data_IF_120659485287
#
_entry.id   IF_120659485287
#
_cell.length_a   1.000
_cell.length_b   1.000
_cell.length_c   1.000
_cell.angle_alpha   90.00
_cell.angle_beta   90.00
_cell.angle_gamma   90.00
#
_symmetry.space_group_name_H-M   'P 1'
#
loop_
_entity.id
_entity.type
_entity.pdbx_description
1 polymer ?
#
# COMPACT_ATOMS: atom_id res chain seq x y z
N UNK A 1 -43.59 -38.70 22.42
CA UNK A 1 -42.47 -38.04 22.23
C UNK A 1 -41.81 -37.17 20.98
N UNK A 2 -42.21 -36.09 21.46
CA UNK A 2 -41.60 -34.88 20.38
C UNK A 2 -40.10 -34.98 20.16
N UNK A 3 -39.50 -35.01 19.30
CA UNK A 3 -38.13 -35.07 18.96
C UNK A 3 -37.98 -33.50 18.43
N UNK A 4 -37.74 -32.67 19.24
CA UNK A 4 -37.12 -31.05 18.96
C UNK A 4 -35.70 -30.95 18.15
N UNK A 5 -35.45 -30.86 17.04
CA UNK A 5 -34.49 -31.08 16.00
C UNK A 5 -33.73 -29.57 16.38
N UNK A 6 -33.21 -29.59 16.93
CA UNK A 6 -32.32 -28.25 17.34
C UNK A 6 -31.48 -27.80 16.09
N UNK A 7 -31.63 -26.62 14.92
CA UNK A 7 -30.41 -26.89 13.66
C UNK A 7 -29.72 -25.92 13.85
N UNK A 8 -28.68 -26.04 14.28
CA UNK A 8 -27.72 -24.83 14.53
C UNK A 8 -27.50 -23.83 13.58
N UNK A 9 -27.58 -23.02 13.02
CA UNK A 9 -27.24 -22.10 12.21
C UNK A 9 -25.27 -21.51 12.14
N UNK A 10 -24.90 -22.35 11.87
CA UNK A 10 -23.22 -22.24 11.61
C UNK A 10 -23.46 -20.71 10.97
N UNK A 11 -23.11 -19.70 11.57
CA UNK A 11 -23.05 -18.27 10.73
C UNK A 11 -21.48 -18.06 10.52
N UNK A 12 -21.55 -18.58 8.98
CA UNK A 12 -20.01 -17.98 8.39
C UNK A 12 -20.02 -16.73 8.36
N UNK A 13 -19.72 -15.76 9.57
CA UNK A 13 -18.57 -14.97 9.28
C UNK A 13 -17.80 -14.57 7.83
N UNK A 14 -18.51 -13.97 7.02
CA UNK A 14 -17.22 -13.94 5.83
C UNK A 14 -15.93 -13.08 6.50
N UNK A 15 -15.30 -13.61 6.42
CA UNK A 15 -13.51 -13.16 6.59
C UNK A 15 -13.32 -11.86 6.11
N UNK A 16 -13.99 -10.83 6.04
CA UNK A 16 -13.61 -9.47 5.30
C UNK A 16 -11.76 -9.35 5.62
N UNK A 17 -11.39 -10.16 4.78
CA UNK A 17 -9.79 -9.69 4.57
C UNK A 17 -10.04 -7.99 4.07
N UNK A 18 -10.06 -7.58 4.93
CA UNK A 18 -10.54 -6.05 4.75
C UNK A 18 -8.94 -5.34 4.32
N UNK A 19 -9.02 -4.44 3.34
CA UNK A 19 -7.53 -3.73 2.72
C UNK A 19 -7.00 -3.51 3.84
N UNK A 20 -5.91 -4.38 4.06
CA UNK A 20 -4.65 -4.59 4.75
C UNK A 20 -3.34 -4.65 4.22
N UNK A 21 -2.49 -3.64 4.73
CA UNK A 21 -0.98 -3.86 4.15
C UNK A 21 -0.44 -4.90 5.58
N UNK A 22 0.43 -5.83 5.05
CA UNK A 22 1.16 -6.32 5.93
C UNK A 22 2.41 -6.20 5.95
N UNK A 23 3.21 -5.74 7.39
CA UNK A 23 4.52 -5.23 7.53
C UNK A 23 5.39 -6.34 8.60
N UNK A 24 6.42 -6.61 7.51
CA UNK A 24 8.00 -7.55 8.23
C UNK A 24 9.16 -7.04 8.13
N UNK A 25 9.85 -7.59 9.22
CA UNK A 25 11.33 -7.12 9.34
C UNK A 25 11.73 -8.08 10.08
N UNK A 26 13.18 -8.22 10.46
CA UNK A 26 13.94 -9.14 10.96
C UNK A 26 13.70 -9.10 12.57
N UNK A 27 13.25 -7.80 12.90
CA UNK A 27 13.11 -8.10 14.21
C UNK A 27 11.28 -7.93 14.49
N UNK A 28 10.55 -7.32 13.82
CA UNK A 28 8.89 -7.54 13.59
C UNK A 28 8.43 -8.29 12.59
N UNK A 29 7.74 -9.51 13.41
CA UNK A 29 6.72 -10.27 12.29
C UNK A 29 5.09 -10.12 12.24
N UNK A 30 5.07 -9.60 11.52
CA UNK A 30 3.11 -9.23 11.34
C UNK A 30 2.42 -8.35 12.24
N UNK A 31 3.33 -7.20 11.59
CA UNK A 31 2.34 -5.98 11.82
C UNK A 31 1.14 -5.98 10.55
N UNK A 32 0.03 -5.67 10.73
CA UNK A 32 -1.42 -5.41 9.76
C UNK A 32 -1.73 -4.18 10.06
N UNK A 33 -1.77 -3.43 8.86
CA UNK A 33 -2.03 -1.92 9.05
C UNK A 33 -3.15 -1.89 8.10
N UNK A 34 -4.42 -1.46 8.60
CA UNK A 34 -5.48 -1.39 8.05
C UNK A 34 -6.12 -0.30 7.33
N UNK A 35 -7.57 0.16 6.43
CA UNK A 35 -7.24 1.60 6.22
C UNK A 35 -7.72 2.32 7.31
N UNK A 36 -8.24 2.31 8.14
CA UNK A 36 -8.09 3.15 9.28
C UNK A 36 -6.99 3.52 9.65
N UNK A 37 -6.22 2.80 9.77
CA UNK A 37 -4.88 2.85 10.28
C UNK A 37 -4.01 4.32 9.26
N UNK A 38 -4.41 4.41 8.27
CA UNK A 38 -3.69 4.50 7.11
C UNK A 38 -4.40 6.48 7.31
N UNK A 39 -5.72 6.46 7.16
CA UNK A 39 -6.83 7.30 7.11
C UNK A 39 -6.49 7.99 8.53
N UNK A 40 -5.77 7.31 9.63
CA UNK A 40 -5.32 8.29 11.03
C UNK A 40 -4.05 8.64 10.82
N UNK A 41 -3.46 8.59 10.00
CA UNK A 41 -2.12 9.51 9.76
C UNK A 41 -2.16 10.51 8.69
N UNK A 42 -0.70 11.42 8.77
CA UNK A 42 -1.15 12.67 8.75
C UNK A 42 -1.12 12.06 6.63
N UNK A 43 -1.99 12.72 5.97
CA UNK A 43 -2.24 12.50 4.67
C UNK A 43 -1.89 13.63 4.20
N UNK A 44 -1.26 13.24 2.58
CA UNK A 44 -0.57 14.02 1.64
C UNK A 44 -1.36 13.06 0.01
N UNK A 45 -1.38 14.77 -0.42
CA UNK A 45 -1.88 14.81 -1.68
C UNK A 45 -0.53 15.06 -2.57
N UNK A 46 -1.11 13.70 -3.63
CA UNK A 46 -0.24 14.90 -5.49
C UNK A 46 -0.99 14.79 -6.34
N UNK A 47 -1.04 15.56 -7.18
CA UNK A 47 -1.28 15.99 -8.62
C UNK A 47 -0.53 15.78 -9.21
N UNK A 48 -0.32 14.70 -9.99
CA UNK A 48 0.64 13.95 -11.07
C UNK A 48 0.00 13.23 -12.51
N UNK A 49 0.98 13.84 -13.12
CA UNK A 49 0.64 12.19 -14.99
C UNK A 49 1.46 11.43 -14.41
N UNK A 50 1.14 9.79 -15.03
CA UNK A 50 1.17 8.93 -14.59
C UNK A 50 1.60 7.97 -16.32
N UNK A 51 2.26 7.14 -16.61
CA UNK A 51 2.68 6.83 -17.99
C UNK A 51 0.98 5.87 -18.10
N UNK A 52 0.50 5.76 -16.83
CA UNK A 52 -0.89 4.18 -17.18
C UNK A 52 -2.05 5.38 -17.14
N UNK A 53 -1.95 6.86 -17.27
CA UNK A 53 -3.10 7.46 -17.16
C UNK A 53 -3.08 8.50 -18.31
N UNK A 54 -4.35 8.72 -18.61
CA UNK A 54 -4.49 9.47 -20.10
C UNK A 54 -4.45 10.88 -19.54
N UNK A 55 -4.21 11.49 -18.71
CA UNK A 55 -4.05 12.92 -17.51
C UNK A 55 -3.51 12.67 -16.65
N UNK A 56 -3.31 14.11 -15.77
CA UNK A 56 -2.76 14.09 -14.41
C UNK A 56 -3.74 13.79 -13.62
N UNK A 57 -3.77 12.81 -12.40
CA UNK A 57 -4.49 12.51 -11.13
C UNK A 57 -4.30 13.02 -9.96
N UNK A 58 -5.29 13.18 -9.17
CA UNK A 58 -4.99 13.35 -7.75
C UNK A 58 -5.08 12.58 -6.53
N UNK A 59 -3.99 12.33 -6.26
CA UNK A 59 -3.51 10.50 -5.41
C UNK A 59 -3.75 10.97 -3.98
N UNK A 60 -4.31 10.70 -3.13
CA UNK A 60 -4.45 11.07 -1.66
C UNK A 60 -3.55 9.57 -0.83
N UNK A 61 -2.82 9.99 -0.06
CA UNK A 61 -2.39 8.62 1.10
C UNK A 61 -1.47 9.21 2.14
N UNK A 62 -0.86 8.24 2.33
CA UNK A 62 0.64 8.32 3.87
C UNK A 62 1.75 8.49 3.06
N UNK A 63 2.88 9.04 3.24
CA UNK A 63 4.22 8.94 3.20
C UNK A 63 4.96 7.47 3.23
N UNK A 64 4.96 6.98 2.29
CA UNK A 64 6.03 5.88 2.66
C UNK A 64 6.51 5.90 3.78
N UNK A 65 7.35 7.13 4.39
CA UNK A 65 8.34 7.30 5.24
C UNK A 65 7.76 7.28 6.39
N UNK A 66 6.53 7.74 6.28
CA UNK A 66 5.79 8.38 8.12
C UNK A 66 5.49 6.94 8.22
N UNK A 67 4.92 5.75 7.14
CA UNK A 67 4.36 4.79 7.39
C UNK A 67 5.21 3.75 8.13
N UNK A 68 6.67 3.61 7.50
CA UNK A 68 7.88 2.94 8.04
C UNK A 68 8.14 3.02 9.50
N UNK A 69 8.12 4.48 9.11
CA UNK A 69 8.40 5.27 10.54
C UNK A 69 7.40 4.68 11.71
N UNK A 70 6.12 4.84 11.33
CA UNK A 70 5.09 4.43 12.49
C UNK A 70 4.79 2.80 12.88
N UNK A 71 5.26 2.05 12.01
CA UNK A 71 5.10 0.40 11.55
C UNK A 71 6.28 0.35 12.41
N UNK A 72 7.64 -0.07 11.86
CA UNK A 72 8.78 -0.36 12.59
C UNK A 72 9.76 0.48 13.35
N UNK A 73 9.54 1.97 13.18
CA UNK A 73 10.41 2.62 14.16
C UNK A 73 11.45 3.75 13.38
N UNK A 74 11.94 3.08 12.04
CA UNK A 74 12.43 3.59 11.63
C UNK A 74 12.38 3.63 9.53
N UNK A 75 12.93 4.01 8.80
CA UNK A 75 12.90 3.61 7.46
C UNK A 75 14.42 3.42 7.32
N UNK A 76 14.17 2.50 6.81
CA UNK A 76 15.22 1.02 6.30
C UNK A 76 16.01 1.21 5.33
N UNK A 77 17.15 0.73 4.88
CA UNK A 77 18.02 1.09 4.08
C UNK A 77 17.22 0.58 2.35
N UNK A 78 16.41 -0.28 2.39
CA UNK A 78 15.71 -0.84 1.70
C UNK A 78 14.26 -1.80 2.11
N UNK A 79 13.23 -1.26 1.30
CA UNK A 79 11.90 -1.79 1.79
C UNK A 79 11.51 -2.70 0.49
N UNK A 80 11.15 -3.99 0.53
CA UNK A 80 10.66 -4.69 -0.54
C UNK A 80 8.84 -4.35 -0.59
N UNK A 81 8.32 -4.13 -1.45
CA UNK A 81 6.84 -2.83 -1.69
C UNK A 81 6.04 -4.76 -2.73
N UNK A 82 5.78 -5.41 -1.90
CA UNK A 82 4.72 -6.47 -2.80
C UNK A 82 3.24 -6.35 -3.45
N UNK A 83 3.18 -6.23 -4.04
CA UNK A 83 1.62 -6.70 -4.51
C UNK A 83 0.47 -8.25 -4.95
N UNK A 84 -0.43 -7.91 -4.83
CA UNK A 84 -1.47 -9.36 -4.41
C UNK A 84 -0.66 -10.64 -5.87
N UNK A 85 -0.37 -10.20 -6.51
CA UNK A 85 -0.04 -10.84 -7.76
C UNK A 85 1.29 -11.87 -7.63
N UNK A 86 2.30 -11.11 -6.51
CA UNK A 86 3.51 -11.60 -6.22
C UNK A 86 4.67 -10.51 -6.88
N UNK A 87 4.10 -9.40 -7.71
CA UNK A 87 4.95 -8.72 -8.30
C UNK A 87 5.66 -7.72 -7.15
N UNK A 88 6.83 -7.27 -7.36
CA UNK A 88 7.35 -6.51 -5.97
C UNK A 88 8.57 -5.92 -6.85
N UNK A 89 9.29 -5.09 -5.95
CA UNK A 89 10.11 -3.91 -6.07
C UNK A 89 10.84 -3.36 -4.86
N UNK A 90 11.72 -3.21 -5.34
CA UNK A 90 12.73 -2.48 -3.90
C UNK A 90 12.93 -0.65 -3.95
N UNK A 91 12.45 -0.71 -2.84
CA UNK A 91 12.83 1.07 -2.49
C UNK A 91 13.77 0.73 -1.62
N UNK A 92 14.95 2.28 -1.96
CA UNK A 92 15.90 2.61 -1.76
C UNK A 92 15.91 3.78 -0.16
N UNK A 93 16.25 3.74 0.72
CA UNK A 93 15.79 4.80 1.84
C UNK A 93 16.43 6.43 1.01
N UNK A 94 17.29 6.18 0.58
CA UNK A 94 17.74 7.29 -0.47
C UNK A 94 16.48 8.36 -1.16
N UNK A 95 15.41 7.55 -1.81
CA UNK A 95 14.88 7.82 -2.62
C UNK A 95 13.29 7.91 -1.89
N UNK A 96 13.06 7.15 -0.86
CA UNK A 96 12.29 7.47 0.30
C UNK A 96 11.93 8.47 0.71
N UNK A 97 13.14 8.54 1.04
CA UNK A 97 13.42 10.04 1.75
C UNK A 97 13.46 11.31 1.03
N UNK A 98 14.00 11.50 -0.69
CA UNK A 98 14.56 12.12 -1.13
C UNK A 98 12.79 12.56 -2.06
N UNK A 99 12.37 11.82 -2.45
CA UNK A 99 11.18 11.84 -3.28
C UNK A 99 9.54 11.89 -2.61
N UNK A 100 9.78 11.24 -1.33
CA UNK A 100 8.34 11.34 -0.24
C UNK A 100 7.50 10.67 -1.40
N UNK A 101 7.62 9.51 -1.83
CA UNK A 101 5.96 8.54 -2.47
C UNK A 101 5.40 8.25 -1.11
N UNK A 102 4.26 7.95 -1.90
CA UNK A 102 2.69 7.72 -0.62
C UNK A 102 2.13 6.19 -1.38
N UNK A 103 1.90 5.92 -0.06
CA UNK A 103 0.82 4.73 -0.41
C UNK A 103 -0.69 5.50 -0.34
N UNK A 104 -0.77 5.72 -1.86
CA UNK A 104 -2.30 6.13 -2.30
C UNK A 104 -3.17 5.02 -1.82
N UNK A 105 -4.21 5.83 -1.48
CA UNK A 105 -5.56 4.66 -1.40
C UNK A 105 -6.90 5.51 -2.04
N UNK A 106 -6.62 6.45 -2.50
CA UNK A 106 -7.82 7.51 -3.18
C UNK A 106 -7.11 8.31 -4.32
N UNK A 107 -7.95 8.12 -5.49
CA UNK A 107 -7.53 8.41 -6.77
C UNK A 107 -8.84 9.64 -7.12
N UNK A 108 -8.67 11.14 -7.31
CA UNK A 108 -9.46 11.64 -7.70
C UNK A 108 -10.67 11.70 -6.34
N UNK A 109 -10.38 11.93 -5.47
CA UNK A 109 -10.85 11.67 -4.18
C UNK A 109 -11.98 10.59 -4.20
N UNK A 110 -11.84 9.47 -4.96
CA UNK A 110 -12.46 8.02 -4.84
C UNK A 110 -11.20 7.40 -3.96
N UNK A 111 -12.49 6.48 -3.39
CA UNK A 111 -11.23 4.67 -2.84
C UNK A 111 -10.69 4.32 -4.36
N UNK A 112 -9.39 3.83 -4.51
CA UNK A 112 -8.98 2.90 -5.87
C UNK A 112 -9.50 1.78 -5.91
N UNK A 113 -10.39 1.34 -6.09
CA UNK A 113 -10.54 -0.23 -6.35
C UNK A 113 -9.62 -0.99 -7.24
N UNK A 114 -9.55 -2.44 -6.21
CA UNK A 114 -9.07 -3.33 -6.93
C UNK A 114 -8.55 -3.47 -8.28
N UNK A 115 -10.19 -3.68 -9.09
CA UNK A 115 -10.11 -3.67 -10.32
C UNK A 115 -9.39 -2.51 -11.49
N UNK A 116 -8.57 -1.33 -10.53
CA UNK A 116 -7.92 0.11 -10.90
C UNK A 116 -6.89 0.56 -10.21
N UNK A 117 -6.13 -0.67 -9.75
CA UNK A 117 -5.17 -1.17 -9.43
C UNK A 117 -5.02 -0.79 -7.87
N UNK A 118 -6.37 -0.31 -7.46
CA UNK A 118 -6.52 -0.18 -5.44
C UNK A 118 -6.14 -2.18 -4.75
N UNK A 119 -6.32 -1.89 -3.73
CA UNK A 119 -6.63 -0.93 -2.76
C UNK A 119 -5.59 0.44 -2.40
N UNK A 120 -4.61 -0.15 -2.47
CA UNK A 120 -3.14 0.56 -2.58
C UNK A 120 -2.41 0.57 -3.65
N UNK A 121 -1.71 2.22 -3.68
CA UNK A 121 -0.71 2.24 -4.79
C UNK A 121 0.30 3.20 -4.54
N UNK A 122 1.64 2.76 -4.76
CA UNK A 122 2.51 3.31 -4.37
C UNK A 122 2.73 4.52 -5.28
N UNK A 123 3.08 5.71 -4.70
CA UNK A 123 2.94 6.66 -6.06
C UNK A 123 3.98 7.79 -5.68
N UNK A 124 4.54 8.07 -6.49
CA UNK A 124 6.19 8.93 -7.35
C UNK A 124 5.37 10.52 -7.06
N UNK A 125 5.73 11.53 -7.03
CA UNK A 125 5.19 12.95 -7.46
C UNK A 125 5.52 13.61 -8.79
N UNK A 126 5.52 12.41 -9.83
CA UNK A 126 6.84 12.36 -11.05
C UNK A 126 6.68 14.02 -11.80
N UNK A 127 5.56 14.41 -11.62
CA UNK A 127 4.89 16.17 -11.96
C UNK A 127 6.35 16.78 -11.45
N UNK A 128 6.26 16.75 -10.25
CA UNK A 128 7.38 17.39 -9.00
C UNK A 128 8.84 17.42 -9.53
N UNK A 129 8.77 16.16 -9.90
CA UNK A 129 10.01 15.30 -10.35
C UNK A 129 10.31 14.76 -11.66
N UNK A 130 10.54 15.55 -13.19
CA UNK A 130 9.93 15.00 -14.00
C UNK A 130 11.59 13.42 -14.42
N UNK A 131 12.53 14.05 -13.65
CA UNK A 131 13.51 12.32 -13.32
C UNK A 131 13.10 11.17 -12.85
N UNK A 132 11.77 11.17 -12.55
CA UNK A 132 11.19 10.10 -12.03
C UNK A 132 10.20 9.29 -12.94
N UNK A 133 10.68 10.21 -14.43
CA UNK A 133 9.52 9.75 -15.33
C UNK A 133 10.35 8.84 -16.14
N UNK A 134 10.87 7.80 -15.66
CA UNK A 134 11.59 6.32 -16.18
C UNK A 134 11.39 5.40 -15.49
N UNK A 135 11.97 4.40 -16.67
CA UNK A 135 11.32 2.71 -16.17
C UNK A 135 12.02 2.63 -15.07
N UNK A 136 12.51 2.95 -14.37
CA UNK A 136 13.60 2.17 -13.15
C UNK A 136 12.36 2.85 -12.12
N UNK A 137 11.52 3.93 -12.07
CA UNK A 137 10.68 4.51 -11.28
C UNK A 137 9.43 4.01 -11.20
N UNK A 138 8.86 4.14 -12.52
CA UNK A 138 8.14 3.03 -12.94
C UNK A 138 7.50 1.87 -12.53
N UNK A 139 8.95 1.33 -12.45
CA UNK A 139 8.54 -0.21 -12.01
C UNK A 139 8.40 -0.28 -10.08
N UNK A 140 8.80 0.95 -9.98
CA UNK A 140 8.91 0.64 -8.19
C UNK A 140 7.38 1.13 -7.54
N UNK A 141 6.40 1.94 -8.61
CA UNK A 141 5.11 2.26 -8.37
C UNK A 141 4.28 1.13 -8.44
N UNK A 142 4.48 -0.13 -7.18
CA UNK A 142 3.69 -1.09 -7.30
C UNK A 142 2.36 -0.98 -7.40
N UNK A 143 1.06 -1.40 -7.61
CA UNK A 143 -0.18 -1.24 -7.17
C UNK A 143 -1.02 -2.69 -6.44
N UNK A 144 -1.75 -2.54 -5.93
CA UNK A 144 -2.35 -3.75 -5.61
C UNK A 144 -1.74 -4.28 -4.17
N UNK A 145 -1.01 -3.27 -3.63
CA UNK A 145 0.57 -3.56 -2.58
C UNK A 145 -0.87 -4.50 -1.21
N UNK A 146 -0.06 -5.67 -1.07
CA UNK A 146 -0.58 -6.22 0.14
C UNK A 146 0.82 -6.51 0.93
N UNK A 147 1.71 -6.16 1.10
CA UNK A 147 2.99 -6.49 1.54
C UNK A 147 4.15 -5.37 1.50
N UNK A 148 4.80 -4.94 2.46
CA UNK A 148 6.05 -4.23 2.82
C UNK A 148 6.91 -5.31 3.70
N UNK A 149 8.10 -5.36 3.09
CA UNK A 149 9.04 -5.89 4.23
C UNK A 149 10.53 -5.40 3.72
N UNK A 150 11.22 -5.82 5.12
CA UNK A 150 13.07 -5.66 5.32
C UNK A 150 13.52 -6.26 4.93
N UNK A 151 12.92 -7.30 4.67
CA UNK A 151 13.11 -9.17 4.86
C UNK A 151 13.46 -9.25 3.54
N UNK A 152 15.04 -9.63 2.33
CA UNK A 152 14.51 -10.17 1.33
C UNK A 152 13.81 -11.73 1.51
N UNK A 153 12.67 -12.07 0.84
CA UNK A 153 12.13 -13.13 1.12
C UNK A 153 12.61 -13.78 -0.68
N UNK A 154 13.30 -15.00 -0.02
CA UNK A 154 13.98 -16.15 -1.46
C UNK A 154 12.90 -16.46 -1.95
#
# INVERSE_FOLDING_TARGET
>A
MRKTVVLALLLFAPTLFANTIQFSSIEKSNIVVALSDLESMPQTTYTTALPWLEKPAEFNGVKLSTLLQHTLGEVPQHVQVRAMNDYYSYISREDILRYQPIIAYKQDHNYIKVRNKGPYWLIYPVTKYPELDVSYYHSQMVWQINRISTKEEE
#
